data_IF_116825262092
#
_entry.id   IF_116825262092
#
_cell.length_a   1.000
_cell.length_b   1.000
_cell.length_c   1.000
_cell.angle_alpha   90.00
_cell.angle_beta   90.00
_cell.angle_gamma   90.00
#
_symmetry.space_group_name_H-M   'P 1'
#
loop_
_entity.id
_entity.type
_entity.pdbx_description
1 polymer ?
#
# COMPACT_ATOMS: atom_id res chain seq x y z
N UNK A 1 11.92 12.60 18.05
CA UNK A 1 11.76 13.20 16.75
C UNK A 1 12.36 11.59 16.33
N UNK A 2 11.43 10.99 16.53
CA UNK A 2 10.97 9.29 15.79
C UNK A 2 9.87 9.03 16.09
N UNK A 3 8.81 9.50 15.10
CA UNK A 3 7.41 9.50 14.73
C UNK A 3 7.24 7.97 14.42
N UNK A 4 7.69 7.16 13.93
CA UNK A 4 8.15 5.62 13.30
C UNK A 4 6.58 4.84 13.89
N UNK A 5 5.84 4.53 12.80
CA UNK A 5 4.48 4.18 13.09
C UNK A 5 4.98 2.69 13.47
N UNK A 6 5.81 2.32 13.98
CA UNK A 6 6.25 0.50 13.82
C UNK A 6 6.60 0.40 15.07
N UNK A 7 6.60 -1.17 15.50
CA UNK A 7 7.02 -1.82 16.57
C UNK A 7 7.73 -2.78 16.83
N UNK A 8 8.82 -3.54 17.08
CA UNK A 8 9.39 -4.71 17.09
C UNK A 8 8.40 -5.36 17.84
N UNK A 9 8.20 -6.81 18.11
CA UNK A 9 7.30 -7.92 18.52
C UNK A 9 8.26 -8.39 18.83
N UNK A 10 7.74 -9.93 19.91
CA UNK A 10 8.69 -10.40 20.38
C UNK A 10 9.85 -11.44 19.43
N UNK A 11 8.99 -11.88 18.44
CA UNK A 11 9.50 -12.29 17.38
C UNK A 11 10.56 -11.54 16.72
N UNK A 12 10.75 -10.86 17.03
CA UNK A 12 11.78 -9.53 16.59
C UNK A 12 10.82 -8.81 14.72
N UNK A 13 10.53 -9.28 14.50
CA UNK A 13 9.40 -8.95 13.52
C UNK A 13 9.01 -7.27 13.54
N UNK A 14 8.86 -6.47 12.42
CA UNK A 14 9.06 -5.39 12.50
C UNK A 14 7.18 -4.97 12.48
N UNK A 15 6.21 -4.61 13.17
CA UNK A 15 4.91 -4.48 12.85
C UNK A 15 4.52 -2.98 12.86
N UNK A 16 3.30 -2.67 12.03
CA UNK A 16 2.88 -1.31 12.25
C UNK A 16 2.14 -1.48 13.33
N UNK A 17 2.04 -0.38 14.17
CA UNK A 17 1.02 0.20 15.67
C UNK A 17 -0.54 -0.35 15.18
N UNK A 18 -0.92 -0.93 16.23
CA UNK A 18 -2.30 -1.47 16.19
C UNK A 18 -3.41 -0.41 15.91
N UNK A 19 -3.45 0.67 16.40
CA UNK A 19 -4.07 1.86 16.26
C UNK A 19 -3.77 2.23 14.28
N UNK A 20 -2.81 2.81 13.86
CA UNK A 20 -2.49 2.78 12.68
C UNK A 20 -2.90 2.10 12.00
N UNK A 21 -2.56 0.11 12.27
CA UNK A 21 -3.26 -0.50 11.16
C UNK A 21 -4.45 -0.58 11.23
N UNK A 22 -5.07 -0.49 12.16
CA UNK A 22 -6.77 -0.09 12.04
C UNK A 22 -6.93 1.33 10.90
N UNK A 23 -6.43 2.47 11.07
CA UNK A 23 -6.86 3.62 10.56
C UNK A 23 -6.52 3.39 8.98
N UNK A 24 -5.65 2.38 8.63
CA UNK A 24 -4.82 2.05 7.14
C UNK A 24 -6.07 0.80 6.92
N UNK A 25 -6.12 0.31 7.56
CA UNK A 25 -7.37 -0.81 7.21
C UNK A 25 -9.22 -0.43 6.81
N UNK A 26 -9.31 0.83 7.87
CA UNK A 26 -10.71 1.58 6.80
C UNK A 26 -10.16 2.48 5.85
N UNK A 27 -9.20 2.93 5.17
CA UNK A 27 -8.50 3.93 4.44
C UNK A 27 -8.37 2.36 3.22
N UNK A 28 -8.78 0.87 3.37
CA UNK A 28 -8.77 0.28 2.31
C UNK A 28 -7.09 -0.64 2.31
N UNK A 29 -5.66 -0.32 2.77
CA UNK A 29 -4.95 -0.74 2.54
C UNK A 29 -5.07 -2.07 3.24
N UNK A 30 -4.51 -2.82 2.52
CA UNK A 30 -3.93 -4.74 3.26
C UNK A 30 -2.81 -4.19 4.02
N UNK A 31 -2.38 -4.67 5.39
CA UNK A 31 -1.20 -4.49 6.56
C UNK A 31 -0.76 -5.83 6.27
N UNK A 32 0.98 -6.27 6.34
CA UNK A 32 1.13 -7.86 6.82
C UNK A 32 2.36 -6.95 7.31
N UNK A 33 2.97 -7.46 8.69
CA UNK A 33 4.01 -7.07 9.34
C UNK A 33 4.31 -5.40 8.82
N UNK A 34 5.17 -5.29 8.67
CA UNK A 34 5.79 -3.62 8.32
C UNK A 34 5.48 -3.42 6.72
N UNK A 35 4.85 -4.18 5.98
CA UNK A 35 3.89 -3.59 4.20
C UNK A 35 2.82 -3.32 4.57
N UNK A 36 2.76 -2.75 3.04
CA UNK A 36 0.88 -2.10 3.08
C UNK A 36 0.90 -2.54 1.39
N UNK A 37 -0.31 -2.53 1.19
CA UNK A 37 -0.60 -2.69 0.24
C UNK A 37 -2.55 -1.87 -0.48
N UNK A 38 -2.31 -1.58 -1.26
CA UNK A 38 -4.13 -0.64 -2.04
C UNK A 38 -3.92 -1.15 -2.91
N UNK A 39 -5.13 -1.21 -3.74
CA UNK A 39 -5.71 -1.35 -4.91
C UNK A 39 -5.92 0.21 -5.75
N UNK A 40 -4.73 0.50 -6.57
CA UNK A 40 -4.55 1.88 -7.10
C UNK A 40 -6.40 2.39 -7.78
N UNK A 41 -6.33 3.33 -7.38
CA UNK A 41 -7.44 4.30 -7.82
C UNK A 41 -7.61 3.76 -10.00
N UNK A 42 -6.76 3.83 -10.42
CA UNK A 42 -6.74 3.41 -11.55
C UNK A 42 -6.73 1.76 -12.50
N UNK A 43 -5.94 0.94 -11.60
CA UNK A 43 -6.42 -0.39 -11.57
C UNK A 43 -7.66 -0.71 -11.41
N UNK A 44 -8.45 0.10 -10.31
CA UNK A 44 -10.20 -0.19 -10.36
C UNK A 44 -10.68 -0.13 -11.47
N UNK A 45 -10.64 1.18 -11.70
CA UNK A 45 -11.22 2.38 -13.25
C UNK A 45 -10.85 1.03 -14.15
N UNK A 46 -10.04 -0.05 -14.71
CA UNK A 46 -9.04 -0.30 -15.42
C UNK A 46 -10.33 -1.60 -15.64
N UNK A 47 -10.07 -2.18 -13.90
CA UNK A 47 -11.13 -3.42 -13.78
C UNK A 47 -12.52 -3.26 -14.33
N UNK A 48 -12.95 -2.31 -14.00
CA UNK A 48 -14.73 -1.28 -15.02
C UNK A 48 -14.62 -1.41 -16.13
N UNK A 49 -13.70 -1.52 -17.21
CA UNK A 49 -13.88 -0.95 -18.30
C UNK A 49 -14.00 0.98 -18.09
N UNK A 50 -13.10 1.64 -17.16
CA UNK A 50 -13.57 3.43 -16.68
C UNK A 50 -12.12 3.66 -17.62
N UNK A 51 -11.57 2.96 -18.06
CA UNK A 51 -10.23 3.74 -18.40
C UNK A 51 -8.46 2.49 -17.70
N UNK A 52 -7.65 3.83 -18.69
CA UNK A 52 -6.37 3.09 -17.89
C UNK A 52 -5.52 4.80 -17.58
N UNK A 53 -4.36 3.89 -16.61
CA UNK A 53 -3.26 5.42 -16.24
C UNK A 53 -2.14 5.77 -17.23
N UNK A 54 -1.41 6.85 -16.90
CA UNK A 54 -0.58 7.94 -17.31
C UNK A 54 0.68 6.48 -17.93
N UNK A 55 0.68 6.22 -17.15
CA UNK A 55 1.51 4.66 -16.97
C UNK A 55 1.49 3.86 -18.08
N UNK A 56 0.37 3.48 -18.95
CA UNK A 56 -0.54 3.00 -19.72
C UNK A 56 -0.10 3.02 -21.07
N UNK A 57 -0.07 4.61 -21.31
CA UNK A 57 -0.33 5.81 -22.36
C UNK A 57 1.37 5.76 -22.55
N UNK A 58 1.93 5.91 -21.39
CA UNK A 58 3.69 6.43 -21.93
C UNK A 58 4.40 5.29 -21.90
N UNK A 59 4.20 3.82 -21.59
CA UNK A 59 4.99 3.02 -20.80
C UNK A 59 4.64 1.36 -21.73
N UNK A 60 3.07 1.78 -21.97
CA UNK A 60 2.44 0.71 -22.65
C UNK A 60 1.88 -0.56 -21.39
N UNK A 61 2.15 -0.30 -20.00
CA UNK A 61 1.90 -0.75 -18.79
C UNK A 61 0.49 -1.10 -18.68
N UNK A 62 0.26 -2.54 -18.55
CA UNK A 62 -1.06 -2.60 -18.16
C UNK A 62 -1.78 -2.53 -16.82
N UNK A 63 -2.77 -1.42 -16.83
CA UNK A 63 -2.93 -0.75 -15.48
C UNK A 63 -4.06 -1.76 -14.65
N UNK A 64 -4.25 -2.84 -15.23
CA UNK A 64 -5.45 -3.41 -14.81
C UNK A 64 -4.15 -4.64 -13.87
N UNK A 65 -3.06 -4.57 -14.12
CA UNK A 65 -1.62 -5.43 -14.06
C UNK A 65 -1.24 -5.22 -12.95
N UNK A 66 -1.03 -4.03 -12.46
CA UNK A 66 -0.54 -3.22 -11.59
C UNK A 66 -0.49 -3.58 -10.26
N UNK A 67 0.48 -3.70 -9.59
CA UNK A 67 0.28 -3.56 -7.73
C UNK A 67 0.91 -2.48 -7.06
N UNK A 68 -0.10 -1.70 -6.37
CA UNK A 68 0.72 -1.02 -5.71
C UNK A 68 0.80 -1.09 -4.08
N UNK A 69 1.96 -1.42 -3.95
CA UNK A 69 2.38 -1.62 -2.48
C UNK A 69 4.12 -0.81 -1.83
N UNK A 70 4.05 -1.10 -0.43
CA UNK A 70 5.53 -0.86 0.04
C UNK A 70 5.73 -1.69 0.84
N UNK A 71 7.23 -1.90 1.08
CA UNK A 71 7.23 -2.33 2.16
C UNK A 71 7.84 -2.17 3.15
N UNK A 72 7.72 -0.40 3.11
CA UNK A 72 7.87 0.55 4.40
C UNK A 72 6.75 1.11 4.64
N UNK A 73 5.60 0.61 4.89
CA UNK A 73 4.24 1.38 5.03
C UNK A 73 4.29 2.26 6.06
N UNK A 74 5.14 2.37 7.34
CA UNK A 74 4.88 3.61 8.12
C UNK A 74 6.30 4.26 8.50
N UNK A 75 7.32 4.21 7.47
CA UNK A 75 8.79 4.52 7.97
C UNK A 75 9.41 5.44 6.49
N UNK A 76 9.36 6.68 6.70
CA UNK A 76 10.07 7.96 6.02
C UNK A 76 10.82 8.64 6.74
N UNK A 77 12.24 9.21 6.10
CA UNK A 77 12.77 10.18 6.84
C UNK A 77 12.86 11.22 6.00
#
# INVERSE_FOLDING_TARGET
>A
MSCSGEIVDEERLIQIKPGISQQLKKAKYGVADHSTVELCHWTKKSFKHEGSCYKHKFYGISTHRCMEFSPAGMHCE
#
